data_IF_365891049333
#
_entry.id   IF_365891049333
#
_cell.length_a   1.000
_cell.length_b   1.000
_cell.length_c   1.000
_cell.angle_alpha   90.00
_cell.angle_beta   90.00
_cell.angle_gamma   90.00
#
_symmetry.space_group_name_H-M   'P 1'
#
loop_
_entity.id
_entity.type
_entity.pdbx_description
1 polymer ?
#
# COMPACT_ATOMS: atom_id res chain seq x y z
N UNK A 1 -36.65 -29.33 70.39
CA UNK A 1 -37.21 -28.51 70.18
C UNK A 1 -36.65 -26.96 70.11
N UNK A 2 -36.49 -26.46 69.41
CA UNK A 2 -37.28 -25.26 68.51
C UNK A 2 -37.02 -24.69 67.27
N UNK A 3 -37.56 -24.93 66.45
CA UNK A 3 -38.36 -24.69 65.29
C UNK A 3 -38.25 -23.48 65.08
N UNK A 4 -37.36 -22.32 63.93
CA UNK A 4 -37.92 -20.88 63.34
C UNK A 4 -37.12 -20.18 63.63
N UNK A 5 -37.04 -19.08 62.53
CA UNK A 5 -36.48 -17.83 62.42
C UNK A 5 -34.93 -18.37 61.70
N UNK A 6 -34.21 -18.16 60.17
CA UNK A 6 -35.03 -16.50 59.84
C UNK A 6 -33.89 -17.24 57.98
N UNK A 7 -34.78 -16.38 56.82
CA UNK A 7 -34.08 -16.40 55.51
C UNK A 7 -33.15 -15.82 54.94
N UNK A 8 -32.46 -16.93 54.35
CA UNK A 8 -31.95 -16.38 52.63
C UNK A 8 -30.73 -15.50 52.55
N UNK A 9 -29.80 -16.05 52.05
CA UNK A 9 -28.91 -15.35 51.07
C UNK A 9 -27.66 -16.15 50.35
N UNK A 10 -28.29 -17.25 49.14
CA UNK A 10 -27.73 -16.05 48.02
C UNK A 10 -26.33 -16.93 47.63
N UNK A 11 -26.31 -17.64 47.11
CA UNK A 11 -25.32 -17.84 46.20
C UNK A 11 -24.53 -17.19 44.60
N UNK A 12 -22.88 -16.50 44.98
CA UNK A 12 -22.51 -15.59 43.76
C UNK A 12 -22.04 -16.59 43.05
N UNK A 13 -22.37 -17.24 42.15
CA UNK A 13 -21.94 -17.76 40.55
C UNK A 13 -20.72 -16.82 40.32
N UNK A 14 -19.59 -16.97 40.75
CA UNK A 14 -18.47 -16.28 39.80
C UNK A 14 -18.53 -16.72 37.90
N UNK A 15 -19.24 -15.55 37.66
CA UNK A 15 -19.18 -15.37 36.05
C UNK A 15 -17.40 -15.32 36.08
N UNK A 16 -16.82 -16.38 35.16
CA UNK A 16 -15.36 -16.12 34.83
C UNK A 16 -15.92 -15.51 33.29
N UNK A 17 -15.22 -14.42 33.34
CA UNK A 17 -15.37 -13.56 32.06
C UNK A 17 -13.74 -14.33 31.30
N UNK A 18 -14.06 -14.93 30.10
CA UNK A 18 -12.85 -15.33 29.78
C UNK A 18 -12.77 -14.51 28.61
N UNK A 19 -11.83 -13.23 28.97
CA UNK A 19 -11.35 -12.37 28.52
C UNK A 19 -10.43 -13.15 27.62
N UNK A 20 -10.80 -12.74 26.06
CA UNK A 20 -10.18 -13.47 24.78
C UNK A 20 -8.98 -12.48 24.65
N UNK A 21 -7.63 -13.14 24.76
CA UNK A 21 -6.29 -12.05 24.45
C UNK A 21 -6.80 -11.05 23.45
N UNK A 22 -6.05 -9.76 23.79
CA UNK A 22 -6.32 -8.76 22.17
C UNK A 22 -6.08 -8.70 21.31
N UNK A 23 -4.84 -9.94 21.37
CA UNK A 23 -4.43 -10.35 20.11
C UNK A 23 -5.41 -11.33 18.95
N UNK A 24 -6.36 -12.07 19.77
CA UNK A 24 -7.23 -13.31 18.96
C UNK A 24 -8.51 -11.55 18.62
N UNK A 25 -8.85 -11.05 19.38
CA UNK A 25 -9.54 -9.70 18.88
C UNK A 25 -9.37 -8.99 17.86
N UNK A 26 -7.87 -8.98 17.34
CA UNK A 26 -7.43 -7.91 16.54
C UNK A 26 -7.21 -8.77 15.39
N UNK A 27 -7.16 -10.16 15.09
CA UNK A 27 -7.75 -11.22 14.29
C UNK A 27 -9.19 -11.20 13.47
N UNK A 28 -9.76 -10.74 14.79
CA UNK A 28 -10.88 -10.97 14.63
C UNK A 28 -11.90 -9.51 14.26
N UNK A 29 -10.79 -8.54 14.04
CA UNK A 29 -11.87 -6.87 14.04
C UNK A 29 -12.78 -7.47 13.03
N UNK A 30 -13.86 -6.99 12.88
CA UNK A 30 -15.18 -6.96 11.88
C UNK A 30 -14.78 -6.16 10.83
N UNK A 31 -14.11 -6.86 10.17
CA UNK A 31 -13.90 -5.95 8.92
C UNK A 31 -15.54 -6.12 7.75
N UNK A 32 -15.82 -5.14 7.77
CA UNK A 32 -17.28 -4.85 6.44
C UNK A 32 -16.60 -5.45 5.36
N UNK A 33 -17.01 -6.29 4.79
CA UNK A 33 -17.48 -6.80 3.21
C UNK A 33 -17.77 -6.11 2.80
N UNK A 34 -18.69 -5.01 3.48
CA UNK A 34 -19.39 -4.40 2.06
C UNK A 34 -18.47 -3.51 1.36
N UNK A 35 -18.82 -3.17 -0.12
CA UNK A 35 -18.58 -2.26 -1.01
C UNK A 35 -18.50 -1.27 -0.76
N UNK A 36 -17.78 -0.21 -0.49
CA UNK A 36 -17.60 1.03 -0.26
C UNK A 36 -17.26 2.06 -1.71
N UNK A 37 -18.14 2.72 -2.28
CA UNK A 37 -17.77 3.93 -3.73
C UNK A 37 -17.09 5.00 -3.37
N UNK A 38 -16.13 5.34 -4.07
CA UNK A 38 -15.53 6.36 -3.94
C UNK A 38 -15.35 7.30 -5.88
N UNK A 39 -15.34 8.50 -5.11
CA UNK A 39 -14.70 9.44 -6.88
C UNK A 39 -13.33 9.88 -5.54
N UNK A 40 -12.41 9.81 -6.42
CA UNK A 40 -11.02 10.45 -6.76
C UNK A 40 -10.44 12.09 -7.69
N UNK A 41 -10.81 12.73 -7.75
CA UNK A 41 -10.40 14.04 -8.43
C UNK A 41 -8.61 13.94 -8.38
N UNK A 42 -8.28 14.49 -9.20
CA UNK A 42 -6.51 14.79 -9.46
C UNK A 42 -6.77 16.17 -10.49
N UNK A 43 -6.23 16.81 -9.79
CA UNK A 43 -5.95 18.29 -10.55
C UNK A 43 -4.70 19.14 -10.72
N UNK A 44 -4.20 18.94 -12.08
CA UNK A 44 -2.90 19.48 -11.94
C UNK A 44 -3.16 21.03 -13.21
N UNK A 45 -2.49 21.81 -12.79
CA UNK A 45 -2.31 23.29 -13.33
C UNK A 45 -0.70 23.08 -14.15
N UNK A 46 -0.32 23.13 -15.14
CA UNK A 46 0.98 23.54 -15.19
C UNK A 46 1.17 24.73 -15.86
N UNK A 47 2.53 25.47 -15.24
CA UNK A 47 2.99 26.23 -14.79
C UNK A 47 3.62 27.16 -16.31
N UNK A 48 4.49 26.06 -16.42
CA UNK A 48 5.53 26.32 -17.44
C UNK A 48 4.63 26.60 -18.96
N UNK A 49 5.46 27.58 -19.36
CA UNK A 49 4.91 28.07 -20.84
C UNK A 49 5.07 27.75 -21.88
N UNK A 50 6.00 26.84 -21.84
CA UNK A 50 7.14 26.22 -22.68
C UNK A 50 6.43 24.92 -23.53
N UNK A 51 7.22 24.75 -24.61
CA UNK A 51 6.12 23.51 -26.08
C UNK A 51 6.49 21.86 -25.42
N UNK A 52 6.04 21.28 -25.69
CA UNK A 52 6.78 20.08 -25.89
C UNK A 52 6.16 19.33 -24.02
N UNK A 53 5.20 20.28 -23.88
CA UNK A 53 4.94 19.60 -21.77
C UNK A 53 4.01 17.85 -22.14
N UNK A 54 5.04 16.97 -21.04
CA UNK A 54 3.89 15.54 -20.67
C UNK A 54 4.17 16.07 -19.48
N UNK A 55 2.90 14.95 -19.23
CA UNK A 55 2.24 14.84 -17.94
C UNK A 55 1.94 13.12 -17.78
N UNK A 56 2.24 12.60 -16.97
CA UNK A 56 1.44 10.93 -16.58
C UNK A 56 0.63 10.54 -15.44
N UNK A 57 -0.23 11.00 -15.53
CA UNK A 57 -1.38 10.67 -14.60
C UNK A 57 -1.52 9.15 -14.20
N UNK A 58 -1.30 8.98 -12.61
CA UNK A 58 -1.85 7.18 -12.51
C UNK A 58 -3.51 7.48 -12.17
N UNK A 59 -3.66 6.35 -12.16
CA UNK A 59 -4.81 5.72 -12.60
C UNK A 59 -5.10 4.30 -11.74
N UNK A 60 -6.28 4.57 -10.84
CA UNK A 60 -7.06 2.75 -10.35
C UNK A 60 -6.30 2.06 -11.23
N UNK A 61 -6.12 0.70 -11.75
CA UNK A 61 -6.05 -0.45 -12.21
C UNK A 61 -7.49 -0.73 -12.67
N UNK A 62 -8.01 -0.70 -14.06
CA UNK A 62 -9.09 -1.06 -14.52
C UNK A 62 -9.85 -2.76 -14.13
N UNK A 63 -8.94 -3.40 -14.22
CA UNK A 63 -9.05 -4.52 -13.54
C UNK A 63 -9.84 -5.29 -12.48
N UNK A 64 -10.81 -5.61 -12.38
CA UNK A 64 -11.50 -5.74 -10.90
C UNK A 64 -10.98 -6.99 -10.22
N UNK A 65 -10.81 -6.48 -8.85
CA UNK A 65 -10.25 -7.57 -7.80
C UNK A 65 -11.18 -8.17 -6.65
N UNK A 66 -10.75 -9.29 -6.28
CA UNK A 66 -11.56 -9.51 -5.02
C UNK A 66 -11.75 -7.95 -3.72
N UNK A 67 -11.00 -7.14 -4.30
CA UNK A 67 -11.05 -5.73 -2.94
C UNK A 67 -11.51 -4.31 -3.86
N UNK A 68 -11.33 -4.84 -4.76
CA UNK A 68 -11.29 -3.05 -5.85
C UNK A 68 -11.88 -3.89 -6.84
N UNK A 69 -13.06 -2.83 -7.70
CA UNK A 69 -13.68 -2.95 -8.69
C UNK A 69 -14.52 -2.02 -9.11
N UNK A 70 -14.89 -1.95 -10.34
CA UNK A 70 -15.77 -1.29 -11.22
C UNK A 70 -14.75 0.41 -11.49
N UNK A 71 -13.22 -0.13 -11.32
CA UNK A 71 -12.83 1.52 -11.80
C UNK A 71 -12.69 2.25 -13.19
N UNK A 72 -13.34 3.15 -13.05
CA UNK A 72 -13.41 4.62 -14.21
C UNK A 72 -12.82 5.72 -14.54
N UNK A 73 -12.44 5.92 -15.10
CA UNK A 73 -11.47 7.11 -15.17
C UNK A 73 -11.93 8.10 -16.18
N UNK A 74 -12.27 9.41 -16.14
CA UNK A 74 -12.65 10.84 -16.98
C UNK A 74 -11.55 11.69 -17.49
N UNK A 75 -11.71 12.39 -18.24
CA UNK A 75 -10.15 13.14 -17.75
C UNK A 75 -11.02 14.55 -19.05
N UNK A 76 -10.56 15.77 -17.98
CA UNK A 76 -10.25 17.08 -19.01
C UNK A 76 -9.11 17.41 -19.20
N UNK A 77 -9.19 18.16 -20.38
CA UNK A 77 -7.43 18.93 -20.70
C UNK A 77 -7.70 20.13 -21.18
N UNK A 78 -7.77 21.10 -20.80
CA UNK A 78 -7.25 22.56 -21.41
C UNK A 78 -6.14 22.53 -22.60
N UNK A 79 -6.09 23.98 -22.70
CA UNK A 79 -4.60 24.67 -23.66
C UNK A 79 -4.88 23.59 -24.91
N UNK A 80 -5.45 23.11 -25.77
CA UNK A 80 -5.50 22.20 -27.07
C UNK A 80 -4.30 20.64 -26.61
N UNK A 81 -4.12 20.35 -25.28
CA UNK A 81 -3.85 19.43 -24.86
C UNK A 81 -4.40 18.07 -25.29
N UNK A 82 -3.55 17.11 -25.89
CA UNK A 82 -4.37 15.57 -26.25
C UNK A 82 -3.91 14.30 -24.54
N UNK A 83 -4.82 13.87 -24.74
CA UNK A 83 -5.04 12.69 -23.35
C UNK A 83 -5.13 11.23 -23.86
N UNK A 84 -4.66 10.42 -23.50
CA UNK A 84 -4.44 8.57 -23.79
C UNK A 84 -4.31 8.12 -22.83
N UNK A 85 -5.26 7.22 -22.36
CA UNK A 85 -4.82 6.22 -21.50
C UNK A 85 -3.77 5.19 -22.29
N UNK A 86 -2.76 5.40 -21.44
CA UNK A 86 -1.76 4.01 -22.05
C UNK A 86 -1.14 3.39 -20.93
N UNK A 87 -0.29 2.54 -21.23
CA UNK A 87 0.29 1.46 -20.55
C UNK A 87 1.77 1.27 -20.49
N UNK A 88 2.28 1.26 -19.55
CA UNK A 88 3.98 1.18 -19.71
C UNK A 88 4.23 -0.56 -19.56
N UNK A 89 4.81 -1.37 -20.51
CA UNK A 89 5.20 -2.39 -20.37
C UNK A 89 5.84 -3.31 -19.36
N UNK A 90 5.80 -4.61 -18.93
CA UNK A 90 6.47 -5.27 -17.50
C UNK A 90 5.02 -5.66 -16.83
N UNK A 91 4.61 -4.33 -15.70
CA UNK A 91 3.72 -4.83 -14.78
C UNK A 91 2.18 -4.27 -15.35
N UNK A 92 1.83 -4.05 -16.42
CA UNK A 92 0.82 -3.10 -17.21
C UNK A 92 0.41 -2.00 -16.43
N UNK A 93 1.14 -1.08 -16.47
CA UNK A 93 0.89 -0.01 -15.16
C UNK A 93 0.21 0.83 -15.90
N UNK A 94 -1.19 1.05 -15.86
CA UNK A 94 -1.84 2.05 -16.59
C UNK A 94 -1.81 3.69 -16.12
N UNK A 95 -1.76 4.37 -17.08
CA UNK A 95 -1.83 6.34 -16.57
C UNK A 95 -2.43 6.53 -17.65
N UNK A 96 -3.01 8.18 -17.41
CA UNK A 96 -3.42 8.81 -18.31
C UNK A 96 -2.10 9.92 -18.57
N UNK A 97 -1.62 9.62 -20.34
CA UNK A 97 -0.66 10.51 -20.48
C UNK A 97 -0.97 11.63 -21.29
N UNK A 98 -0.70 13.12 -20.83
CA UNK A 98 -1.57 13.86 -21.33
C UNK A 98 -0.40 14.97 -22.19
N UNK A 99 -0.11 15.17 -23.26
CA UNK A 99 0.82 16.19 -23.91
C UNK A 99 0.53 17.41 -24.70
N UNK A 100 0.71 18.53 -23.95
CA UNK A 100 0.64 19.76 -25.70
C UNK A 100 2.22 20.00 -26.37
N UNK A 101 1.71 19.65 -27.40
CA UNK A 101 2.69 19.87 -28.53
C UNK A 101 3.23 21.46 -28.35
N UNK A 102 2.65 22.67 -28.66
CA UNK A 102 2.55 23.78 -28.39
C UNK A 102 2.62 24.93 -26.94
N UNK A 103 3.38 25.65 -26.91
CA UNK A 103 3.51 26.58 -25.60
C UNK A 103 1.95 27.18 -26.24
N UNK A 104 1.47 26.89 -24.73
CA UNK A 104 0.18 27.86 -24.67
C UNK A 104 -0.51 27.84 -23.08
N UNK A 105 -1.13 28.71 -22.58
CA UNK A 105 -1.38 28.91 -21.54
C UNK A 105 -3.69 28.96 -21.48
N UNK A 106 -3.65 28.77 -20.36
CA UNK A 106 -3.65 27.68 -19.18
C UNK A 106 -4.07 26.16 -19.55
N UNK A 107 -3.05 25.23 -19.21
CA UNK A 107 -2.75 24.13 -19.19
C UNK A 107 -3.45 23.30 -18.38
N UNK A 108 -4.60 22.81 -17.73
CA UNK A 108 -5.08 22.65 -16.89
C UNK A 108 -5.75 20.68 -17.09
N UNK A 109 -5.46 20.09 -16.33
CA UNK A 109 -6.04 18.51 -16.26
C UNK A 109 -6.52 18.04 -15.33
N UNK A 110 -7.98 17.86 -15.34
CA UNK A 110 -8.44 17.01 -14.08
C UNK A 110 -9.44 15.53 -14.69
N UNK A 111 -8.75 14.94 -14.05
CA UNK A 111 -9.09 13.63 -13.83
C UNK A 111 -10.16 12.91 -12.97
N UNK A 112 -11.00 12.53 -13.30
CA UNK A 112 -11.92 12.03 -12.45
C UNK A 112 -12.10 10.30 -12.43
N UNK A 113 -11.60 9.60 -11.12
CA UNK A 113 -11.52 8.21 -11.09
C UNK A 113 -13.11 7.75 -9.83
N UNK A 114 -14.21 6.85 -10.77
CA UNK A 114 -15.06 6.10 -9.60
C UNK A 114 -14.26 4.42 -9.54
N UNK A 115 -14.68 4.44 -8.52
CA UNK A 115 -14.33 2.79 -8.18
C UNK A 115 -14.93 2.39 -6.76
N UNK A 116 -14.93 1.47 -6.42
CA UNK A 116 -15.53 0.39 -5.33
C UNK A 116 -14.46 -0.42 -4.91
N UNK A 117 -14.22 0.25 -3.41
CA UNK A 117 -13.36 -0.88 -2.63
C UNK A 117 -13.92 -1.69 -1.57
N UNK A 118 -13.73 -2.85 -1.16
CA UNK A 118 -13.69 -3.49 0.04
C UNK A 118 -12.66 -4.09 0.94
N UNK A 119 -12.87 -3.97 2.52
CA UNK A 119 -11.91 -4.59 3.15
C UNK A 119 -10.94 -6.00 2.27
N UNK A 120 -9.74 -6.77 2.80
CA UNK A 120 -9.57 -7.69 2.31
C UNK A 120 -9.23 -8.07 3.44
N UNK A 121 -8.96 -9.28 3.44
CA UNK A 121 -8.57 -10.31 4.73
C UNK A 121 -8.39 -12.24 4.14
N UNK A 122 -7.26 -12.64 3.96
CA UNK A 122 -6.86 -13.91 3.86
C UNK A 122 -7.08 -14.49 5.88
N UNK A 123 -7.39 -15.17 5.61
CA UNK A 123 -7.78 -16.56 6.99
C UNK A 123 -6.57 -17.33 7.39
N UNK A 124 -5.39 -17.31 7.63
CA UNK A 124 -4.11 -17.49 8.11
C UNK A 124 -4.46 -18.66 9.36
N UNK A 125 -5.32 -19.03 9.66
CA UNK A 125 -5.17 -20.03 11.13
C UNK A 125 -5.97 -21.09 10.88
N UNK A 126 -6.31 -21.15 9.26
CA UNK A 126 -6.30 -23.00 8.83
C UNK A 126 -5.61 -23.10 7.48
N UNK A 127 -5.77 -24.66 7.23
CA UNK A 127 -4.91 -24.26 6.12
C UNK A 127 -5.76 -24.30 4.68
N UNK A 128 -4.88 -24.37 3.48
CA UNK A 128 -5.71 -23.58 2.69
C UNK A 128 -6.34 -24.89 1.41
N UNK A 129 -7.64 -24.06 0.82
CA UNK A 129 -8.84 -24.96 0.31
C UNK A 129 -7.98 -25.90 -0.35
N UNK A 130 -8.39 -26.95 -0.41
CA UNK A 130 -7.68 -27.61 -1.53
C UNK A 130 -8.09 -27.66 -2.65
N UNK A 131 -9.45 -26.92 -3.05
CA UNK A 131 -9.87 -26.63 -4.55
C UNK A 131 -9.33 -24.86 -4.86
N UNK A 132 -8.26 -24.34 -4.09
CA UNK A 132 -7.65 -23.09 -4.30
C UNK A 132 -7.37 -22.59 -5.43
N UNK A 133 -7.90 -21.58 -6.10
CA UNK A 133 -7.36 -21.10 -7.83
C UNK A 133 -6.00 -20.55 -7.81
N UNK A 134 -5.31 -21.27 -8.12
CA UNK A 134 -3.74 -21.24 -8.25
C UNK A 134 -3.39 -19.97 -9.31
N UNK A 135 -2.51 -19.34 -9.04
CA UNK A 135 -1.99 -18.19 -9.57
C UNK A 135 -1.01 -18.23 -10.79
N UNK A 136 -1.13 -18.55 -12.42
CA UNK A 136 -0.84 -18.17 -13.38
C UNK A 136 0.89 -18.24 -13.04
N UNK A 137 1.42 -19.55 -13.42
CA UNK A 137 3.17 -19.77 -12.71
C UNK A 137 4.08 -18.29 -14.02
N UNK A 138 3.29 -18.05 -14.75
CA UNK A 138 4.02 -16.72 -15.44
C UNK A 138 4.06 -15.25 -14.95
N UNK A 139 2.40 -15.18 -14.07
CA UNK A 139 2.32 -14.06 -13.22
C UNK A 139 3.61 -14.20 -11.46
N UNK A 140 3.33 -15.23 -11.17
CA UNK A 140 4.36 -15.94 -10.02
C UNK A 140 6.06 -15.40 -10.79
N UNK A 141 6.32 -15.86 -11.71
CA UNK A 141 7.60 -15.62 -11.87
C UNK A 141 7.85 -14.02 -12.47
N UNK A 142 7.22 -13.52 -12.51
CA UNK A 142 7.05 -12.32 -13.08
C UNK A 142 7.69 -11.56 -11.60
N UNK A 143 7.28 -11.84 -10.40
CA UNK A 143 7.23 -11.31 -9.15
C UNK A 143 8.40 -11.98 -7.90
N UNK A 144 8.82 -12.90 -8.89
CA UNK A 144 10.16 -13.03 -8.40
C UNK A 144 11.41 -12.43 -9.14
N UNK A 145 11.41 -11.49 -10.08
CA UNK A 145 12.49 -10.80 -10.51
C UNK A 145 13.03 -9.83 -9.48
N UNK A 146 14.45 -9.52 -9.77
CA UNK A 146 15.05 -8.38 -9.46
C UNK A 146 14.23 -7.44 -10.37
N UNK A 147 14.36 -6.20 -9.43
CA UNK A 147 14.48 -4.73 -10.22
C UNK A 147 15.58 -4.07 -9.95
N UNK A 148 15.88 -2.52 -10.49
CA UNK A 148 16.79 -1.62 -9.96
C UNK A 148 17.23 -1.64 -8.57
N UNK A 149 15.53 -1.46 -7.62
CA UNK A 149 16.05 -0.75 -6.65
C UNK A 149 15.86 -2.18 -5.39
N UNK A 150 15.21 -3.30 -6.52
CA UNK A 150 14.99 -4.40 -5.20
C UNK A 150 15.57 -5.56 -5.80
N UNK A 151 17.11 -5.60 -5.81
CA UNK A 151 18.31 -6.92 -6.31
C UNK A 151 17.74 -8.18 -5.51
N UNK A 152 17.99 -9.37 -5.92
CA UNK A 152 17.51 -10.32 -5.14
C UNK A 152 18.79 -11.60 -4.96
N UNK A 153 20.23 -10.51 -5.31
CA UNK A 153 21.23 -11.53 -4.88
C UNK A 153 22.13 -10.61 -3.89
N UNK A 154 23.56 -11.10 -3.73
CA UNK A 154 24.34 -10.69 -2.89
C UNK A 154 24.04 -10.17 -1.33
N UNK A 155 23.76 -8.65 -0.98
CA UNK A 155 23.38 -8.36 0.90
C UNK A 155 21.88 -9.01 0.65
N UNK A 156 21.47 -8.61 -0.18
CA UNK A 156 19.82 -9.30 0.25
C UNK A 156 19.59 -10.75 -0.23
N UNK A 157 20.15 -11.38 -0.53
CA UNK A 157 19.96 -12.80 -0.63
C UNK A 157 20.40 -12.92 0.45
N UNK A 158 21.71 -12.79 0.98
CA UNK A 158 22.39 -13.26 2.54
C UNK A 158 21.31 -12.75 3.95
N UNK A 159 20.72 -11.39 3.75
CA UNK A 159 19.91 -11.33 5.11
C UNK A 159 18.60 -11.88 4.80
N UNK A 160 18.15 -12.44 3.63
CA UNK A 160 17.07 -13.24 3.44
C UNK A 160 16.91 -14.67 4.33
N UNK A 161 18.47 -15.15 3.67
CA UNK A 161 18.83 -16.59 3.76
C UNK A 161 18.58 -16.48 5.14
N UNK A 162 19.49 -15.33 6.19
CA UNK A 162 19.70 -15.65 7.32
C UNK A 162 18.15 -15.61 8.02
N UNK A 163 17.28 -14.56 8.15
CA UNK A 163 16.18 -14.70 8.19
C UNK A 163 14.92 -15.95 8.52
N UNK A 164 15.62 -16.41 7.18
CA UNK A 164 14.48 -17.37 6.93
C UNK A 164 14.86 -18.88 7.37
N UNK A 165 15.90 -18.89 8.03
CA UNK A 165 16.69 -20.22 8.26
C UNK A 165 16.15 -20.51 9.27
N UNK A 166 15.70 -22.23 8.91
CA UNK A 166 14.50 -23.13 10.05
C UNK A 166 13.53 -22.74 9.96
N UNK A 167 12.65 -22.06 9.02
CA UNK A 167 11.31 -21.65 8.70
C UNK A 167 10.72 -22.82 7.53
N UNK A 168 9.64 -23.27 7.20
CA UNK A 168 9.55 -24.04 6.16
C UNK A 168 8.49 -23.57 6.09
N UNK A 169 8.27 -23.16 4.22
CA UNK A 169 6.98 -23.27 3.72
C UNK A 169 6.99 -21.85 3.68
N UNK A 170 6.73 -21.46 1.97
CA UNK A 170 6.51 -19.49 2.36
C UNK A 170 5.47 -18.41 3.55
N UNK A 171 4.42 -19.18 4.10
CA UNK A 171 4.06 -18.77 4.78
C UNK A 171 4.77 -18.40 6.24
N UNK A 172 5.52 -19.15 7.05
CA UNK A 172 5.99 -18.93 8.01
C UNK A 172 7.89 -18.11 7.22
N UNK A 173 8.63 -18.23 6.21
CA UNK A 173 9.77 -17.51 5.79
C UNK A 173 9.03 -16.14 5.47
N UNK A 174 7.73 -16.01 4.73
CA UNK A 174 7.23 -13.88 4.67
C UNK A 174 6.96 -13.86 6.88
N UNK A 175 5.99 -14.37 7.27
CA UNK A 175 6.14 -14.34 8.50
C UNK A 175 7.35 -13.97 9.28
N UNK A 176 8.15 -14.50 9.16
CA UNK A 176 9.46 -13.98 9.60
C UNK A 176 10.10 -12.70 9.00
N UNK A 177 10.78 -12.62 7.61
CA UNK A 177 10.65 -11.64 6.86
C UNK A 177 9.94 -10.44 7.36
N UNK A 178 8.75 -10.43 7.33
CA UNK A 178 7.53 -9.40 8.28
C UNK A 178 8.00 -8.63 9.62
N UNK A 179 8.03 -10.09 10.55
CA UNK A 179 8.38 -9.61 11.93
C UNK A 179 9.83 -8.74 11.78
N UNK A 180 10.75 -9.28 10.99
CA UNK A 180 12.19 -8.72 11.15
C UNK A 180 12.13 -7.19 10.48
N UNK A 181 11.54 -7.27 9.46
CA UNK A 181 11.62 -5.55 8.73
C UNK A 181 10.55 -4.89 9.84
N UNK A 182 9.66 -4.93 11.07
CA UNK A 182 8.89 -4.29 11.64
C UNK A 182 10.28 -4.25 13.10
N UNK A 183 10.84 -5.07 13.18
CA UNK A 183 11.67 -5.05 14.55
C UNK A 183 13.16 -3.99 14.13
N UNK A 184 13.20 -4.14 12.85
CA UNK A 184 14.48 -3.77 12.28
C UNK A 184 14.28 -1.93 11.98
N UNK A 185 13.05 -1.69 11.14
CA UNK A 185 13.14 -0.23 10.44
C UNK A 185 12.51 0.39 11.53
N UNK A 186 12.75 1.74 11.21
CA UNK A 186 11.86 3.09 12.00
C UNK A 186 10.99 3.68 10.96
N UNK A 187 9.77 4.33 11.03
CA UNK A 187 9.45 5.25 10.34
C UNK A 187 10.13 6.86 10.51
N UNK A 188 10.30 7.16 9.47
CA UNK A 188 11.35 8.69 9.58
C UNK A 188 10.60 9.59 9.00
N UNK A 189 10.10 10.45 9.75
CA UNK A 189 8.88 12.10 9.09
C UNK A 189 9.39 12.88 8.01
N UNK A 190 10.67 13.01 8.72
CA UNK A 190 12.13 13.70 7.12
C UNK A 190 12.09 12.92 6.31
N UNK A 191 11.92 11.60 5.30
CA UNK A 191 12.20 10.80 4.46
C UNK A 191 11.42 12.29 3.30
N UNK A 192 11.65 12.63 2.04
CA UNK A 192 10.82 12.58 1.21
C UNK A 192 9.78 11.75 0.77
N UNK A 193 8.87 12.40 0.42
CA UNK A 193 7.88 11.34 -0.23
C UNK A 193 7.57 10.58 0.18
N UNK A 194 7.12 8.79 -0.38
CA UNK A 194 7.38 7.57 0.52
C UNK A 194 8.71 6.92 0.47
N UNK A 195 9.30 7.45 0.37
CA UNK A 195 10.83 6.65 0.00
C UNK A 195 11.50 6.89 -1.20
N UNK A 196 12.77 6.45 -1.40
CA UNK A 196 13.38 5.87 -2.54
C UNK A 196 12.80 4.33 -3.02
N UNK A 197 13.10 3.50 -2.09
CA UNK A 197 12.95 2.25 -1.94
C UNK A 197 14.18 1.28 -2.34
N UNK A 198 15.73 2.05 -2.61
CA UNK A 198 16.52 1.43 -2.56
C UNK A 198 16.80 0.28 -1.86
N UNK A 199 16.87 -1.29 -1.81
CA UNK A 199 17.05 -1.73 -0.86
C UNK A 199 18.46 -2.36 -0.62
N UNK A 200 18.86 -2.05 -1.24
CA UNK A 200 20.48 -2.05 -1.96
C UNK A 200 21.63 -1.10 -1.16
N UNK A 201 21.06 -0.28 -0.95
CA UNK A 201 21.51 0.85 -0.86
C UNK A 201 21.33 0.74 1.26
N UNK A 202 20.16 0.37 1.73
CA UNK A 202 19.52 0.34 2.87
C UNK A 202 20.14 -0.95 3.71
N UNK A 203 20.35 -2.06 3.29
CA UNK A 203 20.79 -3.06 3.54
C UNK A 203 22.36 -2.89 3.91
N UNK A 204 22.95 -2.11 2.91
CA UNK A 204 24.36 -1.93 2.55
C UNK A 204 25.40 -1.19 3.92
N UNK A 205 24.42 0.21 3.74
CA UNK A 205 24.24 0.81 4.43
C UNK A 205 24.14 1.32 6.32
N UNK A 206 23.18 -0.36 6.57
CA UNK A 206 22.45 -0.28 7.42
C UNK A 206 22.03 0.46 8.26
N UNK A 207 21.47 1.21 7.02
CA UNK A 207 20.19 2.53 7.35
C UNK A 207 18.62 2.21 6.52
N UNK A 208 18.01 1.19 7.50
CA UNK A 208 17.00 0.69 6.90
C UNK A 208 15.70 1.45 7.46
N UNK A 209 15.62 2.60 7.81
CA UNK A 209 14.98 3.96 8.21
C UNK A 209 14.10 4.06 7.22
N UNK A 210 13.02 4.05 6.98
CA UNK A 210 11.98 5.50 5.83
C UNK A 210 10.92 5.52 6.20
N UNK A 211 10.22 5.08 4.96
CA UNK A 211 8.65 5.57 4.77
C UNK A 211 8.37 4.55 3.86
N UNK A 212 6.99 4.19 3.13
CA UNK A 212 6.43 3.13 2.79
C UNK A 212 6.84 2.55 1.69
N UNK A 213 7.64 3.44 1.01
CA UNK A 213 8.25 2.96 -0.35
C UNK A 213 9.52 2.28 0.00
N UNK A 214 10.26 2.66 1.14
CA UNK A 214 11.24 2.41 1.84
C UNK A 214 11.49 0.56 2.23
N UNK A 215 10.35 0.76 3.56
CA UNK A 215 10.13 -0.43 4.11
C UNK A 215 9.15 -1.90 3.83
N UNK A 216 8.28 -1.22 2.88
CA UNK A 216 7.03 -2.38 1.94
C UNK A 216 8.47 -2.71 1.35
N UNK A 217 9.41 -2.28 0.37
CA UNK A 217 10.16 -2.72 -0.62
C UNK A 217 11.18 -3.54 0.26
N UNK A 218 11.53 -3.25 1.20
CA UNK A 218 12.63 -4.21 1.77
C UNK A 218 11.68 -5.11 1.94
N UNK A 219 10.78 -5.30 2.33
CA UNK A 219 9.61 -6.84 2.90
C UNK A 219 9.48 -6.95 1.25
N UNK A 220 9.44 -6.30 0.35
CA UNK A 220 9.05 -7.49 -1.24
C UNK A 220 10.83 -8.12 -1.80
N UNK A 221 11.82 -7.29 -1.68
CA UNK A 221 12.80 -7.64 -2.22
C UNK A 221 13.75 -8.90 -1.24
N UNK A 222 13.43 -8.78 0.14
CA UNK A 222 13.61 -9.80 0.82
C UNK A 222 12.84 -11.86 0.66
N UNK A 223 11.42 -10.87 0.50
CA UNK A 223 10.82 -12.09 0.21
C UNK A 223 10.81 -13.10 -1.70
N UNK A 224 11.15 -12.14 -2.14
CA UNK A 224 11.75 -12.29 -3.53
C UNK A 224 13.04 -13.44 -3.45
N UNK A 225 14.01 -12.79 -2.43
CA UNK A 225 15.31 -13.00 -2.54
C UNK A 225 14.96 -14.73 -1.72
N UNK A 226 13.87 -14.81 -0.86
CA UNK A 226 13.85 -16.52 0.08
C UNK A 226 13.03 -16.72 -1.42
N UNK A 227 12.44 -16.37 -2.53
CA UNK A 227 12.16 -17.35 -3.70
C UNK A 227 10.25 -17.83 -3.55
N UNK A 228 9.88 -16.12 -2.64
CA UNK A 228 8.37 -16.17 -2.15
C UNK A 228 8.25 -15.24 -3.26
N UNK A 229 7.12 -15.31 -4.37
CA UNK A 229 6.81 -14.10 -5.27
C UNK A 229 6.11 -13.13 -4.55
N UNK A 230 6.56 -11.96 -4.89
CA UNK A 230 6.45 -10.41 -3.47
C UNK A 230 6.19 -9.45 -4.48
N UNK A 231 4.86 -8.86 -3.92
CA UNK A 231 4.78 -7.51 -5.12
C UNK A 231 4.74 -6.15 -4.06
N UNK A 232 5.02 -5.06 -4.41
CA UNK A 232 4.73 -3.54 -3.91
C UNK A 232 3.41 -3.26 -4.39
N UNK A 233 2.39 -2.71 -3.75
CA UNK A 233 0.76 -2.48 -4.63
C UNK A 233 1.02 -0.68 -3.99
N UNK A 234 1.10 0.29 -5.22
CA UNK A 234 0.93 1.52 -4.96
C UNK A 234 0.02 2.04 -5.16
N UNK A 235 -0.77 3.53 -4.73
CA UNK A 235 -1.86 3.64 -4.48
C UNK A 235 -2.23 5.40 -3.79
N UNK A 236 -3.20 5.10 -3.23
CA UNK A 236 -3.66 6.85 -2.48
C UNK A 236 -4.40 5.88 -1.27
N UNK A 237 -4.66 6.50 -0.25
CA UNK A 237 -5.39 7.03 1.17
C UNK A 237 -6.81 7.41 0.36
N UNK A 238 -7.94 7.12 0.45
CA UNK A 238 -9.46 7.36 -0.03
C UNK A 238 -10.38 8.00 1.04
N UNK A 239 -9.93 7.47 1.91
CA UNK A 239 -10.85 7.19 3.38
C UNK A 239 -10.27 7.45 4.86
N UNK A 240 -10.66 8.07 5.77
CA UNK A 240 -10.03 8.10 7.38
C UNK A 240 -10.38 6.56 7.54
N UNK A 241 -9.23 5.92 8.67
CA UNK A 241 -9.61 4.50 9.15
C UNK A 241 -11.02 4.35 10.17
N UNK A 242 -11.66 3.02 9.85
CA UNK A 242 -12.83 2.86 10.54
C UNK A 242 -12.05 1.87 11.35
N UNK A 243 -10.82 0.94 11.53
CA UNK A 243 -10.52 0.58 12.11
C UNK A 243 -9.78 1.09 13.48
N UNK A 244 -10.22 2.14 13.78
CA UNK A 244 -9.95 2.87 15.13
C UNK A 244 -8.39 4.03 14.92
N UNK A 245 -7.26 3.24 13.91
CA UNK A 245 -6.36 4.54 13.53
C UNK A 245 -6.17 5.50 13.06
N UNK A 246 -6.00 6.46 13.45
CA UNK A 246 -6.04 8.06 13.12
C UNK A 246 -4.97 8.11 11.90
N UNK A 247 -3.98 7.59 12.05
CA UNK A 247 -2.70 7.38 11.38
C UNK A 247 -2.64 6.37 9.96
N UNK A 248 -3.73 5.79 9.73
CA UNK A 248 -4.13 4.76 8.74
C UNK A 248 -5.18 5.17 8.12
N UNK A 249 -5.51 6.60 7.68
CA UNK A 249 -6.09 6.83 7.02
C UNK A 249 -6.24 8.38 6.76
N UNK A 250 -6.76 8.53 5.33
CA UNK A 250 -6.97 10.17 5.09
C UNK A 250 -8.76 10.37 4.03
N UNK A 251 -9.18 11.29 4.14
CA UNK A 251 -10.11 11.44 3.37
C UNK A 251 -9.85 13.19 3.33
N UNK A 252 -10.84 13.68 2.16
CA UNK A 252 -11.08 15.51 1.67
C UNK A 252 -9.63 15.67 0.56
N UNK A 253 -8.62 16.52 1.16
CA UNK A 253 -7.74 16.60 0.63
C UNK A 253 -6.67 15.83 0.72
N UNK A 254 -6.55 14.78 0.00
CA UNK A 254 -5.42 13.52 -0.37
C UNK A 254 -3.95 13.37 -1.47
N UNK A 255 -3.96 14.93 -1.30
CA UNK A 255 -2.62 15.31 -2.07
C UNK A 255 -1.53 14.69 -1.49
N UNK A 256 -1.32 14.22 -0.34
CA UNK A 256 -0.19 14.12 0.37
C UNK A 256 -0.23 12.61 1.03
N UNK A 257 -1.60 11.93 0.56
CA UNK A 257 -1.66 10.81 1.40
C UNK A 257 -1.62 9.35 0.25
N UNK A 258 -0.08 9.72 -0.35
CA UNK A 258 0.36 8.64 -1.12
C UNK A 258 0.30 7.17 0.02
N UNK A 259 0.33 6.01 -0.67
CA UNK A 259 0.94 4.89 0.31
C UNK A 259 0.97 3.99 -0.44
N UNK A 260 2.32 3.29 -1.04
CA UNK A 260 2.48 1.63 -0.91
C UNK A 260 2.04 0.74 0.15
N UNK A 261 1.76 -0.95 -0.27
CA UNK A 261 1.52 -1.70 0.88
C UNK A 261 2.43 -2.91 -0.02
N UNK A 262 2.10 -4.05 0.66
CA UNK A 262 3.17 -5.17 -0.10
C UNK A 262 2.11 -6.92 -0.15
N UNK A 263 1.98 -7.21 -0.83
CA UNK A 263 1.91 -8.41 -0.83
C UNK A 263 2.73 -9.44 -1.29
N UNK A 264 2.12 -10.69 -0.64
CA UNK A 264 3.33 -12.43 -1.06
C UNK A 264 2.19 -13.18 -1.47
N UNK A 265 2.95 -14.08 -2.34
CA UNK A 265 2.74 -15.17 -2.84
C UNK A 265 2.35 -16.34 -2.03
N UNK A 266 1.66 -17.23 -1.19
CA UNK A 266 1.87 -18.62 -0.52
C UNK A 266 0.57 -19.77 -1.36
N UNK A 267 1.45 -20.52 -1.73
CA UNK A 267 0.66 -21.32 -2.68
C UNK A 267 -0.81 -21.87 -1.51
N UNK A 268 -2.33 -22.24 -2.68
CA UNK A 268 -3.40 -22.62 -1.83
C UNK A 268 -4.12 -20.93 -1.24
N UNK A 269 -3.46 -20.12 -0.60
CA UNK A 269 -3.74 -18.96 -0.21
C UNK A 269 -3.65 -17.89 -1.16
N UNK A 270 -3.38 -17.81 -1.99
CA UNK A 270 -3.31 -17.02 -3.08
C UNK A 270 -2.48 -15.78 -2.87
N UNK A 271 -2.42 -14.40 -3.10
CA UNK A 271 -1.42 -13.15 -2.61
C UNK A 271 -2.22 -12.45 -1.04
N UNK A 272 -1.27 -12.80 -0.54
CA UNK A 272 -1.79 -12.34 1.11
C UNK A 272 -1.36 -10.95 1.51
N UNK A 273 -2.39 -9.71 1.80
CA UNK A 273 -1.79 -8.60 2.00
C UNK A 273 -0.79 -8.29 3.20
N UNK A 274 0.12 -7.96 3.45
CA UNK A 274 0.89 -7.56 4.43
C UNK A 274 1.30 -5.54 4.54
N UNK A 275 1.44 -4.98 5.32
CA UNK A 275 1.93 -3.66 5.62
C UNK A 275 2.57 -3.13 6.91
N UNK A 276 4.10 -3.85 6.91
CA UNK A 276 4.84 -3.66 8.20
C UNK A 276 5.30 -2.37 8.05
N UNK A 277 5.24 -0.68 6.88
CA UNK A 277 5.48 0.28 7.29
C UNK A 277 3.84 0.82 7.89
N UNK A 278 3.01 0.54 7.64
CA UNK A 278 1.28 0.83 8.44
C UNK A 278 1.82 0.39 9.82
N UNK A 279 2.87 -0.20 10.69
CA UNK A 279 2.91 -1.07 11.63
C UNK A 279 3.70 -0.01 12.41
N UNK A 280 4.92 0.53 11.77
CA UNK A 280 5.95 1.45 12.05
C UNK A 280 5.41 2.76 11.99
N UNK A 281 4.22 3.15 11.23
CA UNK A 281 3.62 4.48 10.94
C UNK A 281 2.71 4.50 12.25
N UNK A 282 1.81 3.46 12.66
CA UNK A 282 1.09 3.29 13.98
C UNK A 282 2.26 3.37 15.57
N UNK A 283 2.90 3.33 15.18
CA UNK A 283 3.98 3.67 16.39
C UNK A 283 4.20 4.84 16.51
N UNK A 284 4.69 5.79 15.30
CA UNK A 284 5.64 6.89 15.21
C UNK A 284 3.96 8.25 15.20
N UNK A 285 3.40 7.56 14.65
CA UNK A 285 2.14 8.84 14.86
C UNK A 285 0.97 8.36 15.38
N UNK A 286 0.30 7.47 15.62
CA UNK A 286 -0.96 6.83 16.36
C UNK A 286 -0.87 8.13 18.13
N UNK A 287 -1.54 8.70 18.10
CA UNK A 287 -1.83 9.18 19.56
C UNK A 287 -1.57 8.34 20.55
N UNK A 288 -0.55 9.06 21.43
CA UNK A 288 -0.03 10.10 21.98
C UNK A 288 0.92 10.27 20.87
N UNK A 289 1.36 9.36 20.08
CA UNK A 289 2.65 9.54 19.35
C UNK A 289 3.96 8.73 19.79
N UNK A 290 5.06 8.51 19.12
CA UNK A 290 6.06 7.41 19.36
C UNK A 290 5.56 6.16 20.41
N UNK A 291 4.84 5.25 20.00
CA UNK A 291 4.43 4.42 20.63
C UNK A 291 5.54 3.36 20.69
N UNK A 292 5.80 2.18 21.55
CA UNK A 292 6.64 1.43 21.65
C UNK A 292 6.06 0.01 20.94
N UNK A 293 7.08 -0.93 20.39
CA UNK A 293 6.16 -1.69 19.61
C UNK A 293 5.48 -3.22 21.17
N UNK A 294 5.92 -2.62 21.80
CA UNK A 294 4.93 -3.69 23.15
C UNK A 294 3.27 -2.76 23.10
N UNK A 295 3.11 -1.65 22.42
CA UNK A 295 1.86 -1.21 22.53
C UNK A 295 0.97 -1.71 22.67
N UNK A 296 -0.33 -2.55 23.31
CA UNK A 296 -1.51 -2.38 22.83
C UNK A 296 -1.96 -1.94 21.38
N UNK A 297 -2.26 -0.74 20.98
CA UNK A 297 -2.16 -0.51 19.44
C UNK A 297 -1.20 -1.14 18.73
N UNK A 298 -0.03 -0.99 18.88
CA UNK A 298 0.94 -1.09 17.88
C UNK A 298 0.96 -2.73 17.50
N UNK A 299 0.57 -3.56 18.83
CA UNK A 299 0.85 -5.32 18.89
C UNK A 299 -0.36 -5.95 17.82
N UNK A 300 -1.59 -5.43 17.99
CA UNK A 300 -2.92 -5.26 17.64
C UNK A 300 -2.60 -4.96 15.82
N UNK A 301 -2.13 -3.89 15.29
CA UNK A 301 -1.97 -3.45 13.90
C UNK A 301 -0.66 -4.30 12.93
N UNK A 302 0.18 -4.61 14.02
CA UNK A 302 1.24 -5.85 13.69
C UNK A 302 0.87 -7.32 13.30
N UNK A 303 -0.27 -7.62 13.93
CA UNK A 303 -0.82 -8.66 14.25
C UNK A 303 -1.93 -8.45 12.84
N UNK A 304 -2.84 -7.73 12.74
CA UNK A 304 -3.73 -7.39 11.69
C UNK A 304 -2.85 -7.15 10.14
N UNK A 305 -2.53 -6.40 10.05
CA UNK A 305 -1.49 -6.39 8.93
C UNK A 305 -0.55 -7.29 8.84
N UNK A 306 -0.55 -8.40 8.61
CA UNK A 306 0.00 -9.47 8.19
C UNK A 306 -1.52 -10.62 7.65
N UNK A 307 -1.77 -10.36 6.78
CA UNK A 307 -3.18 -11.08 6.14
C UNK A 307 -4.49 -10.28 5.84
N UNK A 308 -4.11 -8.68 6.61
CA UNK A 308 -5.39 -8.06 5.95
C UNK A 308 -4.72 -6.53 5.28
N UNK A 309 -6.08 -5.99 4.75
CA UNK A 309 -5.53 -4.48 4.58
C UNK A 309 -7.14 -3.64 4.71
N UNK A 310 -7.25 -2.74 5.37
CA UNK A 310 -8.34 -1.91 5.85
C UNK A 310 -8.31 -1.00 4.08
N UNK A 311 -9.31 -1.49 3.34
CA UNK A 311 -9.50 -0.60 1.86
C UNK A 311 -9.88 0.50 2.00
N UNK A 312 -9.53 1.39 3.04
CA UNK A 312 -9.45 2.66 2.65
C UNK A 312 -8.82 3.66 1.97
N UNK A 313 -8.49 2.82 0.72
CA UNK A 313 -7.30 3.15 -0.02
C UNK A 313 -7.77 2.46 -1.39
N UNK A 314 -6.97 3.12 -2.70
CA UNK A 314 -7.41 2.43 -3.60
C UNK A 314 -6.02 2.43 -4.18
N UNK A 315 -5.77 0.91 -4.98
CA UNK A 315 -4.37 0.38 -5.91
C UNK A 315 -4.38 1.06 -6.85
N UNK A 316 -3.27 1.48 -7.33
CA UNK A 316 -3.17 1.79 -9.10
C UNK A 316 -2.37 0.89 -10.08
N UNK A 317 -1.45 0.23 -9.24
CA UNK A 317 -0.25 -0.99 -9.82
C UNK A 317 1.05 -1.44 -9.05
N UNK A 318 1.12 -2.39 -9.69
CA UNK A 318 2.34 -3.07 -8.88
C UNK A 318 4.10 -3.05 -9.83
N UNK A 319 4.09 -1.96 -10.23
CA UNK A 319 5.46 -1.41 -11.54
C UNK A 319 6.26 -1.16 -10.77
N UNK A 320 7.61 -1.48 -10.70
CA UNK A 320 8.52 -1.07 -10.85
C UNK A 320 9.41 -0.55 -12.10
N UNK A 321 10.34 0.26 -12.59
CA UNK A 321 11.37 0.48 -12.97
C UNK A 321 10.17 1.06 -14.34
N UNK A 322 9.26 1.91 -14.06
CA UNK A 322 8.29 1.94 -15.12
C UNK A 322 8.86 3.07 -16.29
N UNK A 323 8.51 2.42 -17.43
CA UNK A 323 8.68 3.63 -18.58
C UNK A 323 8.15 4.33 -18.60
N UNK A 324 8.03 5.65 -18.59
CA UNK A 324 6.73 7.16 -18.91
C UNK A 324 7.09 6.84 -20.21
N UNK A 325 5.96 6.36 -20.97
CA UNK A 325 5.48 6.30 -22.55
C UNK A 325 5.76 8.15 -22.80
N UNK A 326 6.46 8.00 -24.20
CA UNK A 326 7.27 9.49 -24.82
C UNK A 326 8.26 10.39 -23.91
N UNK A 327 8.38 9.69 -22.40
CA UNK A 327 9.76 10.46 -21.78
C UNK A 327 11.49 9.77 -23.08
N UNK A 328 12.11 10.69 -22.69
CA UNK A 328 13.87 10.40 -22.97
C UNK A 328 14.56 10.11 -21.68
N UNK A 329 13.99 10.02 -20.37
CA UNK A 329 14.28 10.05 -19.06
C UNK A 329 14.51 8.29 -18.84
N UNK A 330 15.21 8.19 -17.80
CA UNK A 330 15.17 6.97 -17.32
C UNK A 330 13.46 6.94 -16.80
N UNK A 331 13.64 4.95 -16.77
CA UNK A 331 12.26 4.89 -15.36
C UNK A 331 12.14 5.40 -14.49
N UNK A 332 10.71 5.61 -13.72
CA UNK A 332 11.04 5.69 -12.41
C UNK A 332 10.67 4.63 -11.87
N UNK A 333 11.30 4.98 -10.37
CA UNK A 333 11.32 3.45 -9.59
C UNK A 333 9.67 2.78 -9.68
N UNK A 334 9.07 3.57 -9.12
CA UNK A 334 7.16 3.15 -8.91
C UNK A 334 6.36 4.49 -9.47
N UNK A 335 5.34 4.59 -9.77
CA UNK A 335 4.55 5.12 -10.36
C UNK A 335 2.89 5.56 -9.64
N UNK A 336 3.37 6.25 -8.43
CA UNK A 336 2.23 7.02 -7.88
C UNK A 336 1.71 7.93 -7.46
N UNK A 337 2.38 8.87 -7.98
CA UNK A 337 2.27 10.45 -8.11
C UNK A 337 2.31 10.74 -9.79
N UNK A 338 1.46 12.10 -9.84
CA UNK A 338 1.57 12.75 -11.18
C UNK A 338 2.88 13.14 -11.08
N UNK A 339 3.45 12.22 -12.72
CA UNK A 339 4.96 12.90 -12.81
C UNK A 339 4.73 13.74 -14.14
N UNK A 340 5.78 14.44 -14.50
CA UNK A 340 5.58 15.47 -15.58
C UNK A 340 7.06 16.21 -16.40
N UNK A 341 7.08 16.49 -17.58
CA UNK A 341 8.17 16.82 -18.33
C UNK A 341 7.59 18.20 -19.27
N UNK A 342 8.64 19.27 -18.80
CA UNK A 342 8.55 20.50 -19.57
C UNK A 342 9.88 20.97 -20.45
N UNK A 343 9.86 21.83 -20.90
CA UNK A 343 11.42 22.14 -21.66
C UNK A 343 12.22 22.60 -20.73
N UNK A 344 11.85 22.87 -19.26
CA UNK A 344 12.83 23.02 -18.05
C UNK A 344 13.40 21.76 -17.51
N UNK A 345 12.68 19.94 -18.29
CA UNK A 345 13.13 18.91 -17.64
C UNK A 345 12.00 18.18 -16.79
N UNK A 346 12.30 17.33 -16.39
CA UNK A 346 11.49 16.73 -14.91
C UNK A 346 10.79 17.31 -14.00
N UNK A 347 9.70 17.72 -13.76
CA UNK A 347 8.56 18.32 -12.68
C UNK A 347 9.20 17.42 -11.63
N UNK A 348 9.29 17.61 -10.37
CA UNK A 348 9.67 17.60 -9.08
C UNK A 348 7.94 16.22 -8.35
N UNK A 349 7.63 15.22 -8.51
CA UNK A 349 6.70 14.52 -8.63
C UNK A 349 5.93 14.60 -6.76
N UNK A 350 7.30 14.96 -6.15
CA UNK A 350 7.43 15.13 -4.63
C UNK A 350 6.97 16.68 -4.02
N UNK A 351 6.82 17.42 -4.68
CA UNK A 351 6.58 18.95 -4.58
C UNK A 351 5.36 19.18 -5.25
N UNK A 352 4.00 18.93 -4.45
CA UNK A 352 2.67 19.04 -5.30
C UNK A 352 2.26 20.94 -5.57
N UNK A 353 3.31 21.80 -4.44
CA UNK A 353 2.67 23.31 -5.12
C UNK A 353 3.72 23.83 -5.96
N UNK A 354 5.00 23.38 -6.01
CA UNK A 354 5.33 23.42 -7.45
C UNK A 354 5.40 22.89 -8.70
N UNK A 355 4.70 21.39 -8.49
CA UNK A 355 4.10 20.84 -9.85
C UNK A 355 3.17 21.31 -9.89
N UNK A 356 2.17 22.10 -8.90
CA UNK A 356 0.97 22.58 -9.09
C UNK A 356 -0.54 21.77 -9.32
N UNK A 357 -0.15 20.43 -8.70
CA UNK A 357 -1.32 19.25 -8.50
C UNK A 357 -2.24 19.30 -6.86
N UNK A 358 -2.83 19.28 -7.10
CA UNK A 358 -4.52 18.87 -5.84
C UNK A 358 -4.67 17.09 -6.08
N UNK A 359 -4.99 16.55 -5.10
CA UNK A 359 -5.73 15.33 -5.28
C UNK A 359 -6.45 15.56 -4.20
N UNK A 360 -7.98 15.00 -4.63
CA UNK A 360 -9.38 14.82 -3.39
C UNK A 360 -10.11 13.87 -3.64
N UNK A 361 -10.43 12.83 -2.45
CA UNK A 361 -11.27 12.16 -2.46
C UNK A 361 -12.01 12.55 -1.37
N UNK A 362 -13.66 11.51 -1.70
CA UNK A 362 -14.91 11.80 -1.19
C UNK A 362 -15.75 10.42 -1.58
N UNK A 363 -16.27 9.89 -0.31
CA UNK A 363 -17.14 8.45 -0.63
C UNK A 363 -18.78 9.03 -1.58
N UNK A 364 -18.96 8.35 -2.21
CA UNK A 364 -20.02 8.52 -3.16
C UNK A 364 -21.22 7.38 -2.72
N UNK A 365 -22.28 7.72 -2.77
CA UNK A 365 -24.00 6.46 -3.25
C UNK A 365 -23.70 6.69 -4.43
N UNK A 366 -23.85 5.03 -4.99
CA UNK A 366 -23.74 4.10 -6.14
C UNK A 366 -25.44 4.06 -6.32
#
# INVERSE_FOLDING_TARGET
>A
MDRRHFLRLSGALCAATTALPQALRAQQAPVSADWRSFELTTDISVKDPGAHTRIWVPVPYATDTPYQRGAQSTWQVSGGGTAQLMRAPGYDVQMLAVQWPDAQAPRNVTVTSRFQTRNRRVDLTQPPPSDAVLERPAALREFLKPTALLPTDGIVKTTADQITRGHQGDLARARAIYEWVVENTCRTAATRGCGVGDVRYMLTANDLNGKCADINALFVALARAAGIPARDAYGLRVANSELGYKSLGKAGDVTKAQHCRAEFYAAGYGWIPVDPADVRKVMLEEPPGELPLTDAKVRAARVMLFGAWEMNWVAYNHGHDVVLPGSAHDPVPFLMYPNGETSAGRLDSLDPDSFSYKLSAKPIAI
#
